data_IF_831817049800
#
_entry.id   IF_831817049800
#
_cell.length_a   1.000
_cell.length_b   1.000
_cell.length_c   1.000
_cell.angle_alpha   90.00
_cell.angle_beta   90.00
_cell.angle_gamma   90.00
#
_symmetry.space_group_name_H-M   'P 1'
#
loop_
_entity.id
_entity.type
_entity.pdbx_description
1 polymer ?
#
# COMPACT_ATOMS: atom_id res chain seq x y z
N UNK A 1 -30.24 20.59 -93.80
CA UNK A 1 -29.12 20.09 -94.54
C UNK A 1 -27.95 19.63 -92.96
N UNK A 2 -27.55 18.06 -92.80
CA UNK A 2 -27.71 17.42 -91.51
C UNK A 2 -26.52 17.81 -91.03
N UNK A 3 -25.96 17.27 -89.97
CA UNK A 3 -24.53 16.03 -89.33
C UNK A 3 -24.23 16.36 -88.11
N UNK A 4 -24.40 15.23 -87.65
CA UNK A 4 -23.48 14.22 -86.34
C UNK A 4 -23.80 14.70 -84.71
N UNK A 5 -23.81 13.62 -84.89
CA UNK A 5 -23.60 13.32 -82.83
C UNK A 5 -22.39 13.03 -82.60
N UNK A 6 -21.53 13.39 -81.20
CA UNK A 6 -20.70 12.94 -81.01
C UNK A 6 -20.47 13.45 -79.46
N UNK A 7 -20.76 12.99 -78.11
CA UNK A 7 -20.57 11.71 -77.74
C UNK A 7 -19.35 12.20 -76.33
N UNK A 8 -19.50 11.77 -75.10
CA UNK A 8 -19.09 11.66 -74.11
C UNK A 8 -19.32 11.19 -72.82
N UNK A 9 -19.14 10.02 -72.71
CA UNK A 9 -19.04 8.98 -71.74
C UNK A 9 -18.06 9.46 -70.95
N UNK A 10 -19.17 9.67 -69.12
CA UNK A 10 -18.02 10.38 -68.22
C UNK A 10 -18.58 9.73 -66.84
N UNK A 11 -17.80 8.40 -66.02
CA UNK A 11 -18.19 7.92 -65.33
C UNK A 11 -19.04 8.13 -64.05
N UNK A 12 -19.63 7.79 -63.47
CA UNK A 12 -20.36 8.00 -61.95
C UNK A 12 -19.14 7.70 -61.23
N UNK A 13 -18.21 8.12 -60.58
CA UNK A 13 -17.11 8.05 -58.92
C UNK A 13 -18.14 7.59 -58.16
N UNK A 14 -18.30 6.55 -57.73
CA UNK A 14 -18.63 5.66 -56.63
C UNK A 14 -17.73 6.21 -55.29
N UNK A 15 -17.33 7.19 -54.83
CA UNK A 15 -17.08 7.21 -53.31
C UNK A 15 -17.02 6.31 -51.96
N UNK A 16 -16.39 5.30 -52.44
CA UNK A 16 -16.29 3.96 -50.98
C UNK A 16 -15.81 4.45 -49.84
N UNK A 17 -16.42 5.03 -49.04
CA UNK A 17 -15.99 5.21 -47.95
C UNK A 17 -15.92 4.07 -46.93
N UNK A 18 -14.27 3.90 -46.68
CA UNK A 18 -13.60 2.46 -46.24
C UNK A 18 -13.73 2.99 -45.14
N UNK A 19 -14.32 2.77 -43.72
CA UNK A 19 -14.29 2.96 -42.45
C UNK A 19 -13.16 2.14 -41.87
N UNK A 20 -11.55 2.46 -41.83
CA UNK A 20 -10.72 1.85 -41.01
C UNK A 20 -10.98 2.31 -39.80
N UNK A 21 -12.02 1.08 -38.95
CA UNK A 21 -11.65 0.52 -38.05
C UNK A 21 -10.19 0.47 -37.35
N UNK A 22 -9.62 1.41 -36.78
CA UNK A 22 -8.33 1.32 -35.81
C UNK A 22 -8.82 0.91 -34.69
N UNK A 23 -8.83 -0.26 -35.20
CA UNK A 23 -8.76 -1.20 -32.99
C UNK A 23 -8.12 -0.65 -32.76
N UNK A 24 -7.73 0.05 -31.46
CA UNK A 24 -6.94 1.15 -30.40
C UNK A 24 -6.35 -0.67 -29.80
N UNK A 25 -4.94 -0.77 -30.17
CA UNK A 25 -4.52 -1.62 -29.56
C UNK A 25 -4.30 -1.22 -27.95
N UNK A 26 -5.46 -1.84 -27.30
CA UNK A 26 -5.26 -1.75 -25.53
C UNK A 26 -3.47 -2.22 -25.44
N UNK A 27 -2.78 -1.45 -24.86
CA UNK A 27 -1.36 -1.64 -24.67
C UNK A 27 -1.87 -2.60 -23.02
N UNK A 28 -1.02 -4.07 -23.44
CA UNK A 28 -1.60 -5.12 -23.11
C UNK A 28 -0.50 -4.58 -21.80
N UNK A 29 -1.25 -4.98 -20.75
CA UNK A 29 -0.51 -5.17 -19.39
C UNK A 29 0.67 -5.76 -19.07
N UNK A 30 1.95 -5.67 -18.35
CA UNK A 30 2.84 -6.36 -18.34
C UNK A 30 2.59 -7.68 -17.70
N UNK A 31 2.90 -8.77 -17.84
CA UNK A 31 2.50 -10.28 -17.86
C UNK A 31 3.71 -10.19 -16.13
N UNK A 32 2.79 -10.43 -15.13
CA UNK A 32 3.18 -10.38 -13.67
C UNK A 32 3.61 -11.79 -13.66
N UNK A 33 3.06 -12.64 -14.18
CA UNK A 33 3.87 -14.02 -13.91
C UNK A 33 5.18 -14.69 -14.29
N UNK A 34 6.28 -13.43 -14.91
CA UNK A 34 7.10 -13.19 -15.35
C UNK A 34 8.33 -12.69 -14.16
N UNK A 35 7.25 -11.91 -12.67
CA UNK A 35 8.19 -11.58 -11.80
C UNK A 35 7.68 -11.84 -10.33
N UNK A 36 6.55 -12.87 -10.79
CA UNK A 36 6.37 -13.43 -9.30
C UNK A 36 5.77 -15.04 -9.05
N UNK A 37 6.02 -15.46 -8.15
CA UNK A 37 5.59 -17.12 -7.64
C UNK A 37 4.24 -17.11 -6.29
N UNK A 38 3.46 -17.81 -7.47
CA UNK A 38 2.31 -17.72 -6.59
C UNK A 38 2.81 -18.77 -5.28
N UNK A 39 1.36 -18.76 -4.30
CA UNK A 39 1.56 -19.78 -3.58
C UNK A 39 0.88 -21.27 -3.95
N UNK A 40 0.99 -22.33 -3.41
CA UNK A 40 1.02 -23.49 -4.14
C UNK A 40 -0.70 -23.63 -4.14
N UNK A 41 -1.47 -23.02 -3.86
CA UNK A 41 -3.11 -23.30 -3.75
C UNK A 41 -4.10 -22.36 -4.68
N UNK A 42 -4.75 -23.49 -4.85
CA UNK A 42 -5.73 -22.75 -6.12
C UNK A 42 -6.08 -21.42 -5.46
N UNK A 43 -5.87 -20.81 -4.44
CA UNK A 43 -6.11 -19.22 -3.85
C UNK A 43 -5.49 -18.43 -4.47
N UNK A 44 -3.81 -18.61 -4.83
CA UNK A 44 -3.03 -17.37 -5.63
C UNK A 44 -3.62 -18.18 -6.91
N UNK A 45 -4.15 -16.53 -8.11
CA UNK A 45 -4.40 -17.36 -9.50
C UNK A 45 -3.88 -15.98 -10.62
N UNK A 46 -3.18 -15.91 -11.65
CA UNK A 46 -3.03 -15.07 -12.43
C UNK A 46 -4.29 -15.19 -13.03
N UNK A 47 -4.46 -14.22 -13.33
CA UNK A 47 -5.99 -13.76 -14.05
C UNK A 47 -5.55 -12.65 -15.18
N UNK A 48 -6.57 -12.53 -16.37
CA UNK A 48 -6.53 -11.43 -17.11
C UNK A 48 -5.48 -11.51 -18.27
N UNK A 49 -4.94 -12.77 -18.68
CA UNK A 49 -3.87 -13.02 -19.42
C UNK A 49 -2.64 -13.12 -18.62
N UNK A 50 -2.66 -13.30 -17.51
CA UNK A 50 -1.41 -13.03 -16.68
C UNK A 50 -0.99 -11.52 -16.01
N UNK A 51 -1.93 -11.01 -16.55
CA UNK A 51 -2.00 -9.39 -16.12
C UNK A 51 -2.20 -8.68 -14.60
N UNK A 52 -3.10 -9.94 -13.79
CA UNK A 52 -3.84 -9.57 -12.47
C UNK A 52 -3.15 -11.29 -12.15
N UNK A 53 -2.83 -10.44 -10.32
CA UNK A 53 -2.96 -11.40 -9.27
C UNK A 53 -4.17 -11.07 -8.82
N UNK A 54 -4.87 -12.35 -8.57
CA UNK A 54 -5.98 -12.72 -7.36
C UNK A 54 -5.57 -13.52 -5.88
N UNK A 55 -5.59 -12.62 -4.82
CA UNK A 55 -5.47 -13.66 -3.73
C UNK A 55 -6.52 -13.79 -3.06
N UNK A 56 -7.12 -14.76 -2.30
CA UNK A 56 -7.97 -15.43 -1.63
C UNK A 56 -7.96 -16.13 -0.39
N UNK A 57 -8.84 -15.51 0.14
CA UNK A 57 -8.95 -15.82 1.45
C UNK A 57 -10.38 -16.64 1.68
N UNK A 58 -10.52 -17.78 2.92
CA UNK A 58 -11.33 -18.60 3.11
C UNK A 58 -11.00 -19.08 4.60
N UNK A 59 -11.61 -19.80 5.17
CA UNK A 59 -11.82 -20.33 6.52
C UNK A 59 -10.21 -21.39 7.13
N UNK A 60 -10.34 -21.98 5.65
CA UNK A 60 -9.36 -22.92 5.45
C UNK A 60 -7.93 -22.23 5.46
N UNK A 61 -7.90 -21.10 4.87
CA UNK A 61 -6.17 -20.78 4.86
C UNK A 61 -6.66 -19.35 3.90
N UNK A 62 -5.08 -18.55 3.85
CA UNK A 62 -5.00 -17.72 3.18
C UNK A 62 -4.58 -17.56 1.99
N UNK A 63 -3.60 -17.10 1.02
CA UNK A 63 -2.41 -17.39 0.18
C UNK A 63 -1.32 -15.53 -0.14
N UNK A 64 -0.81 -16.17 -1.07
CA UNK A 64 0.50 -14.96 -1.47
C UNK A 64 1.18 -15.45 -2.86
N UNK A 65 2.08 -14.32 -2.90
CA UNK A 65 2.98 -14.25 -3.97
C UNK A 65 4.29 -13.76 -3.22
N UNK A 66 5.43 -13.95 -3.96
CA UNK A 66 7.12 -13.72 -3.92
C UNK A 66 7.31 -13.26 -4.74
N UNK A 67 8.09 -12.27 -5.02
CA UNK A 67 9.36 -12.27 -6.41
C UNK A 67 10.38 -12.97 -6.78
N UNK A 68 10.54 -13.32 -7.54
CA UNK A 68 11.59 -14.61 -8.31
C UNK A 68 12.70 -14.14 -8.10
N UNK A 69 13.16 -12.73 -7.31
CA UNK A 69 14.45 -12.04 -7.31
C UNK A 69 14.46 -11.19 -6.21
N UNK A 70 15.59 -11.06 -5.21
CA UNK A 70 15.94 -10.30 -4.29
C UNK A 70 15.99 -8.97 -4.83
N UNK A 71 16.02 -8.08 -4.43
CA UNK A 71 16.03 -6.08 -4.54
C UNK A 71 16.65 -5.55 -3.57
N UNK A 72 17.84 -4.80 -3.81
CA UNK A 72 18.71 -3.54 -2.67
C UNK A 72 18.48 -2.36 -3.39
N UNK A 73 17.78 -1.41 -2.33
CA UNK A 73 17.47 -0.19 -3.60
C UNK A 73 16.46 -0.90 -4.73
N UNK A 74 15.38 0.37 -4.98
CA UNK A 74 14.48 0.35 -6.52
C UNK A 74 13.35 1.44 -6.00
N UNK A 75 12.69 1.47 -7.14
CA UNK A 75 11.28 2.65 -7.13
C UNK A 75 10.92 0.94 -7.82
N UNK A 76 9.44 0.64 -6.74
CA UNK A 76 8.96 -0.60 -6.94
C UNK A 76 7.12 -0.26 -6.70
N UNK A 77 6.39 -0.30 -7.61
CA UNK A 77 4.95 0.06 -7.88
C UNK A 77 4.37 -0.96 -8.26
N UNK A 78 3.16 -0.78 -7.29
CA UNK A 78 2.03 -2.04 -7.77
C UNK A 78 0.21 -1.54 -7.43
N UNK A 79 -0.14 -1.35 -8.46
CA UNK A 79 -1.85 -1.05 -8.32
C UNK A 79 -2.54 -2.04 -8.00
N UNK A 80 -2.74 -1.96 -6.52
CA UNK A 80 -4.01 -2.85 -5.43
C UNK A 80 -5.29 -2.52 -5.53
N UNK A 81 -6.00 -3.29 -5.71
CA UNK A 81 -7.91 -3.02 -5.15
C UNK A 81 -8.08 -4.32 -4.34
N UNK A 82 -8.46 -3.53 -2.90
CA UNK A 82 -8.77 -3.80 -2.10
C UNK A 82 -9.94 -4.71 -1.78
N UNK A 83 -10.30 -6.08 -1.00
CA UNK A 83 -11.70 -6.32 -0.57
C UNK A 83 -12.69 -5.87 -0.42
N UNK A 84 -13.71 -5.46 -1.36
CA UNK A 84 -15.12 -4.94 -1.20
C UNK A 84 -15.88 -5.55 -0.03
N UNK A 85 -17.00 -4.79 0.22
CA UNK A 85 -17.78 -4.81 1.34
C UNK A 85 -17.07 -5.21 2.76
N UNK A 86 -17.37 -6.16 3.66
CA UNK A 86 -17.25 -6.79 5.02
C UNK A 86 -16.20 -7.18 4.89
N UNK A 87 -15.20 -6.67 5.44
CA UNK A 87 -13.49 -7.25 5.43
C UNK A 87 -12.81 -7.23 6.59
N UNK A 88 -13.71 -7.09 7.53
CA UNK A 88 -13.43 -7.41 8.87
C UNK A 88 -12.32 -8.53 9.21
N UNK A 89 -11.50 -8.37 9.99
CA UNK A 89 -10.42 -9.29 10.89
C UNK A 89 -9.57 -9.82 9.40
N UNK A 90 -9.58 -9.11 8.18
CA UNK A 90 -8.70 -9.60 6.90
C UNK A 90 -7.62 -8.33 7.20
N UNK A 91 -6.15 -8.91 6.97
CA UNK A 91 -5.14 -8.02 6.35
C UNK A 91 -4.74 -8.44 4.83
N UNK A 92 -4.45 -7.55 4.05
CA UNK A 92 -4.02 -7.70 3.05
C UNK A 92 -2.61 -6.80 2.54
N UNK A 93 -1.52 -7.54 2.22
CA UNK A 93 -0.50 -6.67 1.93
C UNK A 93 0.31 -6.60 0.70
N UNK A 94 1.27 -6.06 1.07
CA UNK A 94 2.20 -5.55 0.09
C UNK A 94 3.58 -5.46 0.54
N UNK A 95 4.45 -5.96 0.83
CA UNK A 95 5.90 -6.17 1.73
C UNK A 95 7.26 -6.52 0.99
N UNK A 96 8.20 -5.67 1.64
CA UNK A 96 9.47 -6.27 1.16
C UNK A 96 9.98 -6.73 2.60
N UNK A 97 10.74 -7.96 2.06
CA UNK A 97 11.45 -8.84 3.77
C UNK A 97 13.06 -9.85 3.36
N UNK A 98 13.76 -9.14 4.23
CA UNK A 98 14.54 -10.96 4.31
C UNK A 98 14.32 -11.59 5.09
N UNK A 99 15.49 -12.39 5.39
CA UNK A 99 15.02 -13.46 6.67
C UNK A 99 16.52 -13.70 7.23
N UNK A 100 15.82 -14.10 8.83
CA UNK A 100 16.44 -14.06 9.82
C UNK A 100 16.35 -13.54 10.57
N UNK A 101 16.65 -13.04 12.27
CA UNK A 101 17.04 -12.75 13.41
C UNK A 101 16.68 -11.34 13.32
N UNK A 102 17.50 -10.97 12.07
CA UNK A 102 18.25 -9.35 12.15
C UNK A 102 17.55 -9.07 10.73
N UNK A 103 15.94 -9.28 10.26
CA UNK A 103 15.73 -9.13 9.16
C UNK A 103 14.87 -7.73 8.93
N UNK A 104 15.37 -7.63 7.35
CA UNK A 104 15.03 -6.10 6.94
C UNK A 104 13.69 -6.01 6.50
N UNK A 105 12.32 -5.15 6.90
CA UNK A 105 11.20 -5.09 6.15
C UNK A 105 10.56 -3.89 5.96
N UNK A 106 9.52 -3.56 5.07
CA UNK A 106 9.02 -2.20 4.31
C UNK A 106 7.52 -3.07 4.00
N UNK A 107 6.80 -2.62 5.22
CA UNK A 107 5.41 -3.03 4.78
C UNK A 107 4.16 -1.93 4.27
N UNK A 108 3.17 -2.66 3.73
CA UNK A 108 2.20 -2.06 3.61
C UNK A 108 1.32 -3.24 4.04
N UNK A 109 0.49 -2.13 5.05
CA UNK A 109 -0.65 -3.58 5.41
C UNK A 109 -2.41 -2.73 5.41
N UNK A 110 -2.91 -3.44 4.69
CA UNK A 110 -4.18 -2.77 4.55
C UNK A 110 -5.25 -3.18 5.90
N UNK A 111 -6.03 -3.11 6.25
CA UNK A 111 -6.66 -3.51 7.95
C UNK A 111 -7.83 -3.66 7.44
N UNK A 112 -9.02 -4.57 6.71
CA UNK A 112 -9.93 -4.48 6.31
C UNK A 112 -10.72 -4.42 7.64
N UNK A 113 -12.12 -3.93 7.00
CA UNK A 113 -13.14 -3.23 8.30
C UNK A 113 -14.48 -3.86 7.65
N UNK A 114 -15.63 -3.58 9.01
CA UNK A 114 -16.87 -3.79 8.65
C UNK A 114 -17.23 -2.65 7.07
N UNK A 115 -18.66 -3.34 6.41
CA UNK A 115 -19.42 -2.77 5.39
C UNK A 115 -19.76 -1.10 5.21
N UNK A 116 -18.91 -0.21 5.40
CA UNK A 116 -19.41 1.49 5.19
C UNK A 116 -18.51 1.98 6.23
N UNK A 117 -17.54 1.38 6.33
CA UNK A 117 -15.95 1.61 7.96
C UNK A 117 -14.91 1.96 6.48
N UNK A 118 -14.02 2.74 6.86
CA UNK A 118 -13.05 3.24 6.38
C UNK A 118 -11.51 1.74 6.43
N UNK A 119 -11.40 1.47 5.17
CA UNK A 119 -9.91 0.67 5.68
C UNK A 119 -8.89 1.68 5.55
N UNK A 120 -8.31 0.94 6.68
CA UNK A 120 -7.02 1.27 6.94
C UNK A 120 -5.48 0.88 6.49
N UNK A 121 -4.82 1.66 5.84
CA UNK A 121 -3.55 1.61 5.31
C UNK A 121 -2.77 1.97 6.51
N UNK A 122 -1.40 0.69 7.07
CA UNK A 122 -0.68 0.57 8.35
C UNK A 122 0.44 0.33 7.46
N UNK A 123 1.66 1.38 7.45
CA UNK A 123 3.09 0.85 7.23
C UNK A 123 3.74 1.14 8.67
N UNK A 124 4.78 -0.21 8.31
CA UNK A 124 6.10 -0.25 9.23
C UNK A 124 7.09 -0.68 8.45
N UNK A 125 8.49 -0.36 9.12
CA UNK A 125 9.91 -0.60 9.24
C UNK A 125 10.61 -0.93 10.05
N UNK A 126 11.32 -2.68 9.77
CA UNK A 126 11.76 -3.17 10.31
C UNK A 126 13.39 -2.74 9.76
N UNK A 127 14.07 -2.65 10.91
CA UNK A 127 15.62 -2.58 10.36
C UNK A 127 16.41 -3.19 11.25
N UNK A 128 17.45 -4.32 11.05
CA UNK A 128 18.64 -4.99 11.70
C UNK A 128 17.50 -5.78 12.61
N UNK A 129 16.16 -6.24 11.99
CA UNK A 129 14.99 -6.85 13.52
C UNK A 129 14.74 -6.01 13.90
N UNK A 130 15.10 -4.87 14.18
CA UNK A 130 13.76 -3.47 15.10
C UNK A 130 12.72 -3.30 14.07
N UNK A 131 11.37 -3.35 14.78
CA UNK A 131 10.32 -3.03 13.96
C UNK A 131 9.68 -1.84 14.80
N UNK A 132 8.47 -2.03 15.23
CA UNK A 132 7.58 -1.01 16.57
C UNK A 132 7.64 -0.03 15.72
N UNK A 133 7.36 0.60 14.47
CA UNK A 133 7.42 1.77 13.53
C UNK A 133 6.05 1.71 13.04
N UNK A 134 5.09 1.47 13.27
CA UNK A 134 3.77 1.99 12.88
C UNK A 134 3.25 2.89 12.52
N UNK A 135 2.70 3.24 11.28
CA UNK A 135 1.63 4.37 11.24
C UNK A 135 0.38 4.16 10.62
N UNK A 136 -0.08 4.70 10.88
CA UNK A 136 -1.68 4.41 10.06
C UNK A 136 -2.53 4.96 9.52
N UNK A 137 -2.85 5.45 8.63
CA UNK A 137 -3.88 6.32 7.63
C UNK A 137 -5.03 5.37 7.46
N UNK A 138 -6.18 6.89 7.52
CA UNK A 138 -7.09 6.45 6.50
C UNK A 138 -6.92 6.77 4.91
N UNK A 139 -7.54 6.09 4.12
CA UNK A 139 -7.14 6.76 2.86
C UNK A 139 -8.33 7.70 2.16
N UNK A 140 -8.00 8.83 1.41
CA UNK A 140 -8.50 9.95 0.71
C UNK A 140 -9.76 9.60 -0.50
N UNK A 141 -9.97 8.19 -0.59
CA UNK A 141 -10.95 7.26 -1.23
C UNK A 141 -11.06 6.47 -0.79
N UNK A 142 -12.26 5.39 -1.51
CA UNK A 142 -12.26 3.78 -1.41
C UNK A 142 -11.36 3.07 -2.02
N UNK A 143 -10.58 2.24 -1.32
CA UNK A 143 -9.51 1.05 -2.00
C UNK A 143 -10.33 0.19 -2.29
N UNK A 144 -11.24 -0.14 -2.06
CA UNK A 144 -12.00 -1.45 -2.51
C UNK A 144 -12.84 -1.13 -4.13
N UNK A 145 -13.04 0.11 -4.53
CA UNK A 145 -14.01 0.84 -5.42
C UNK A 145 -12.95 0.58 -6.97
N UNK A 146 -11.82 1.04 -6.85
CA UNK A 146 -10.52 0.57 -8.02
C UNK A 146 -8.97 0.73 -7.95
N UNK A 147 -9.05 0.38 -8.24
CA UNK A 147 -7.23 0.06 -8.00
C UNK A 147 -6.48 1.11 -7.99
N UNK A 148 -5.73 1.30 -6.90
CA UNK A 148 -4.77 2.68 -6.87
C UNK A 148 -3.38 2.18 -6.45
N UNK A 149 -2.66 3.02 -7.33
CA UNK A 149 -1.33 3.02 -7.25
C UNK A 149 -0.33 2.99 -5.67
N UNK A 150 0.69 1.91 -5.35
CA UNK A 150 1.06 1.82 -3.89
C UNK A 150 2.59 1.79 -4.50
N UNK A 151 3.53 2.84 -3.84
CA UNK A 151 4.56 2.87 -4.55
C UNK A 151 5.90 2.93 -3.92
N UNK A 152 6.39 2.08 -3.58
CA UNK A 152 7.92 2.03 -2.86
C UNK A 152 8.86 2.47 -3.15
N UNK A 153 9.58 3.54 -2.67
CA UNK A 153 11.11 4.37 -3.22
C UNK A 153 11.75 3.77 -2.12
N UNK A 154 12.64 2.85 -2.29
CA UNK A 154 13.74 2.43 -1.40
C UNK A 154 15.17 2.84 -1.72
N UNK A 155 16.12 3.75 -1.54
CA UNK A 155 17.41 4.27 -1.90
C UNK A 155 18.53 4.34 -0.75
N UNK A 156 19.56 5.12 -1.17
CA UNK A 156 20.69 4.88 0.24
C UNK A 156 20.56 6.26 0.96
N UNK A 157 19.46 6.65 0.69
CA UNK A 157 19.12 8.19 1.60
C UNK A 157 17.82 7.95 2.00
N UNK A 158 17.04 7.50 2.09
CA UNK A 158 15.62 7.22 2.53
C UNK A 158 14.39 6.34 2.24
N UNK A 159 13.58 5.82 2.80
CA UNK A 159 12.67 5.19 2.40
C UNK A 159 11.59 5.90 2.04
N UNK A 160 10.78 6.07 0.98
CA UNK A 160 9.39 7.03 0.84
C UNK A 160 8.13 5.93 0.26
N UNK A 161 7.28 5.86 1.43
CA UNK A 161 5.58 4.96 0.93
C UNK A 161 4.96 6.00 -0.18
N UNK A 162 5.08 5.97 -1.15
CA UNK A 162 3.51 6.82 -1.72
C UNK A 162 2.31 5.80 -1.98
N UNK A 163 1.20 6.67 -2.06
CA UNK A 163 -0.47 6.10 -2.91
C UNK A 163 -0.50 7.33 -3.79
N UNK A 164 -0.96 7.12 -5.03
CA UNK A 164 -1.25 7.58 -6.40
C UNK A 164 -0.11 8.68 -6.32
N UNK A 165 1.43 8.67 -6.14
CA UNK A 165 2.31 9.21 -6.04
C UNK A 165 2.16 10.48 -4.96
N UNK A 166 1.34 10.58 -3.85
CA UNK A 166 1.34 11.05 -2.75
C UNK A 166 2.22 10.72 -1.58
N UNK A 167 3.36 11.22 -1.17
CA UNK A 167 3.96 10.69 -0.37
C UNK A 167 3.17 10.48 0.87
N UNK A 168 3.18 9.40 1.61
CA UNK A 168 2.46 9.14 3.25
C UNK A 168 3.59 9.07 4.17
N UNK A 169 4.52 8.39 4.09
CA UNK A 169 5.87 8.34 4.83
C UNK A 169 6.84 8.63 4.70
N UNK A 170 8.06 9.15 5.31
CA UNK A 170 9.29 9.05 5.05
C UNK A 170 9.97 7.91 6.19
N UNK A 171 10.95 7.42 6.03
CA UNK A 171 12.27 7.15 6.90
C UNK A 171 13.59 7.22 6.37
N UNK A 172 14.10 8.14 6.98
CA UNK A 172 15.57 8.41 6.93
C UNK A 172 16.42 7.64 6.68
N UNK A 173 17.69 7.46 6.09
CA UNK A 173 19.17 6.89 6.08
C UNK A 173 19.84 7.45 7.58
N UNK A 174 19.48 7.80 8.58
CA UNK A 174 20.39 8.40 9.34
C UNK A 174 21.53 7.72 10.39
N UNK A 175 21.51 6.42 10.45
CA UNK A 175 22.51 5.35 10.76
C UNK A 175 24.28 6.03 10.68
N UNK A 176 24.78 6.53 10.00
CA UNK A 176 26.21 7.23 10.23
C UNK A 176 25.97 8.20 11.08
N UNK A 177 24.71 9.30 10.97
CA UNK A 177 24.55 10.27 12.06
C UNK A 177 24.43 9.90 14.05
N UNK A 178 23.69 9.40 13.72
CA UNK A 178 22.52 8.60 15.04
C UNK A 178 22.92 6.98 15.48
N UNK A 179 23.34 5.84 14.83
CA UNK A 179 23.26 4.78 14.49
C UNK A 179 22.07 3.77 14.83
N UNK A 180 20.97 5.00 14.64
CA UNK A 180 19.49 4.26 14.08
C UNK A 180 19.71 3.19 12.23
N UNK A 181 19.33 1.88 12.95
CA UNK A 181 19.74 1.42 11.75
C UNK A 181 19.16 1.31 10.52
N UNK A 182 19.56 1.48 9.55
CA UNK A 182 19.04 1.41 8.32
C UNK A 182 18.74 0.18 6.85
N UNK A 183 17.77 0.05 6.57
CA UNK A 183 18.19 -0.87 5.23
C UNK A 183 18.61 -0.74 4.17
N UNK A 184 20.09 -1.45 4.49
CA UNK A 184 20.74 -1.08 3.56
C UNK A 184 22.08 -2.32 3.23
N UNK A 185 21.85 -3.09 4.35
CA UNK A 185 22.67 -4.60 4.41
C UNK A 185 22.20 -5.77 3.59
N UNK A 186 20.82 -5.72 3.05
CA UNK A 186 20.08 -6.88 3.32
C UNK A 186 19.18 -6.60 2.06
N UNK A 187 19.39 -7.46 0.85
CA UNK A 187 18.15 -7.55 -0.57
C UNK A 187 17.31 -8.08 0.13
N UNK A 188 16.19 -8.11 -0.14
CA UNK A 188 14.60 -8.43 -0.23
C UNK A 188 14.16 -9.00 -1.09
N UNK A 189 12.83 -9.78 -0.67
CA UNK A 189 12.69 -10.27 -1.66
C UNK A 189 10.95 -9.73 -1.53
N UNK A 190 9.77 -9.56 -2.58
CA UNK A 190 8.83 -8.93 -2.57
C UNK A 190 7.72 -9.68 -2.38
N UNK A 191 7.18 -9.41 -1.49
CA UNK A 191 5.83 -10.59 -1.43
C UNK A 191 4.46 -9.54 -1.11
N UNK A 192 2.89 -10.70 -1.67
CA UNK A 192 1.84 -9.66 -1.19
C UNK A 192 1.02 -10.95 -0.74
N UNK A 193 0.59 -10.96 0.84
CA UNK A 193 -0.63 -11.93 1.08
C UNK A 193 -1.50 -11.46 1.95
N UNK A 194 -2.60 -12.03 1.78
CA UNK A 194 -4.19 -12.12 2.16
C UNK A 194 -3.79 -13.41 2.99
N UNK A 195 -4.45 -12.67 4.33
CA UNK A 195 -4.63 -13.65 5.95
C UNK A 195 -4.99 -13.00 6.74
N UNK A 196 -5.64 -13.68 7.62
CA UNK A 196 -6.64 -13.66 9.40
C UNK A 196 -6.11 -12.80 10.39
N UNK A 197 -6.01 -11.72 10.46
CA UNK A 197 -5.48 -10.47 11.31
C UNK A 197 -6.96 -10.69 12.48
N UNK A 198 -7.33 -11.40 12.58
CA UNK A 198 -8.66 -11.46 14.10
C UNK A 198 -7.67 -10.74 15.10
N UNK A 199 -6.73 -11.26 15.80
CA UNK A 199 -6.40 -10.61 16.92
C UNK A 199 -5.72 -9.19 17.35
N UNK A 200 -5.67 -8.67 15.93
CA UNK A 200 -5.53 -7.35 15.98
C UNK A 200 -6.12 -6.13 15.21
N UNK A 201 -6.12 -6.56 13.85
CA UNK A 201 -6.49 -5.82 12.54
C UNK A 201 -7.55 -4.95 12.79
N UNK A 202 -8.97 -5.38 12.87
CA UNK A 202 -9.91 -4.39 12.95
C UNK A 202 -10.43 -3.92 14.29
N UNK A 203 -10.26 -2.49 14.59
CA UNK A 203 -10.29 -1.97 15.90
C UNK A 203 -9.84 -2.87 16.98
N UNK A 204 -8.03 -3.10 16.31
CA UNK A 204 -7.24 -3.78 17.51
C UNK A 204 -8.20 -5.19 17.92
N UNK A 205 -8.64 -5.60 17.38
CA UNK A 205 -8.92 -7.18 16.94
C UNK A 205 -10.43 -7.07 17.68
N UNK A 206 -10.94 -6.49 18.06
CA UNK A 206 -12.78 -6.44 18.35
C UNK A 206 -13.80 -7.00 17.47
N UNK A 207 -13.15 -6.89 16.58
CA UNK A 207 -14.13 -7.38 15.11
C UNK A 207 -13.30 -8.58 14.35
N UNK A 208 -13.85 -9.50 14.05
CA UNK A 208 -13.51 -10.83 13.58
C UNK A 208 -14.29 -10.87 12.55
N UNK A 209 -13.68 -11.76 11.60
CA UNK A 209 -13.80 -12.20 10.04
C UNK A 209 -15.34 -13.05 10.46
N UNK A 210 -16.40 -12.47 9.69
CA UNK A 210 -17.29 -13.01 9.14
C UNK A 210 -16.64 -14.31 8.18
N UNK A 211 -16.54 -15.38 8.31
CA UNK A 211 -16.28 -16.61 7.67
C UNK A 211 -17.57 -16.59 6.31
N UNK A 212 -18.79 -16.49 6.89
CA UNK A 212 -20.10 -16.65 5.67
C UNK A 212 -19.97 -16.04 4.60
N UNK A 213 -18.93 -14.92 5.03
CA UNK A 213 -19.04 -13.44 3.69
C UNK A 213 -17.59 -14.04 2.35
N UNK A 214 -17.23 -15.27 2.94
CA UNK A 214 -15.79 -15.90 2.14
C UNK A 214 -16.21 -16.30 0.92
N UNK A 215 -14.96 -16.05 -0.19
CA UNK A 215 -14.02 -15.26 -0.08
C UNK A 215 -13.79 -14.44 0.05
N UNK A 216 -12.62 -13.79 0.64
CA UNK A 216 -12.20 -12.28 0.64
C UNK A 216 -11.35 -12.17 -0.62
N UNK A 217 -11.31 -11.31 -1.69
CA UNK A 217 -10.70 -11.31 -2.72
C UNK A 217 -9.31 -10.06 -2.81
N UNK A 218 -8.26 -10.24 -3.17
CA UNK A 218 -7.98 -8.70 -3.57
C UNK A 218 -6.78 -9.02 -4.59
N UNK A 219 -6.60 -8.22 -5.68
CA UNK A 219 -6.13 -7.96 -6.72
C UNK A 219 -5.40 -7.16 -7.06
N UNK A 220 -3.80 -7.60 -7.54
CA UNK A 220 -2.68 -6.99 -7.89
C UNK A 220 -2.52 -7.08 -9.24
N UNK A 221 -1.87 -5.85 -9.70
CA UNK A 221 -1.54 -5.83 -11.21
C UNK A 221 -0.76 -4.99 -11.79
N UNK A 222 -0.11 -4.21 -12.73
CA UNK A 222 0.63 -3.14 -13.20
C UNK A 222 1.66 -3.07 -12.48
N UNK A 223 2.30 -4.28 -12.35
CA UNK A 223 3.85 -4.56 -11.65
C UNK A 223 4.61 -3.53 -12.45
N UNK A 224 5.42 -2.59 -11.32
CA UNK A 224 6.76 -2.06 -12.01
C UNK A 224 7.71 -1.76 -11.53
N UNK A 225 8.51 -2.16 -11.71
CA UNK A 225 9.88 -1.99 -11.03
C UNK A 225 11.23 -1.24 -11.82
N UNK A 226 12.31 -0.45 -11.21
CA UNK A 226 13.24 -0.23 -11.28
C UNK A 226 14.10 -0.46 -10.34
N UNK A 227 14.95 -1.33 -10.08
CA UNK A 227 15.33 -1.94 -9.00
C UNK A 227 16.69 -2.33 -9.56
N UNK A 228 17.77 -2.41 -8.28
CA UNK A 228 19.26 -3.14 -8.22
C UNK A 228 18.93 -4.52 -7.65
N UNK A 229 18.72 -5.59 -8.72
CA UNK A 229 18.54 -7.03 -8.61
C UNK A 229 20.36 -8.18 -8.27
N UNK A 230 20.21 -8.79 -7.34
CA UNK A 230 21.70 -9.49 -6.81
C UNK A 230 22.46 -8.51 -6.24
N UNK A 231 23.19 -9.57 -5.15
CA UNK A 231 24.10 -9.36 -3.95
C UNK A 231 25.34 -8.28 -4.40
N UNK A 232 25.94 -8.98 -5.37
CA UNK A 232 27.17 -8.92 -5.75
C UNK A 232 27.67 -7.11 -6.49
N UNK A 233 26.51 -6.93 -7.01
CA UNK A 233 26.63 -5.24 -8.07
C UNK A 233 25.57 -4.10 -7.43
N UNK A 234 25.23 -4.01 -6.02
CA UNK A 234 24.14 -3.50 -6.01
C UNK A 234 24.68 -1.93 -5.63
N UNK A 235 26.09 -1.07 -5.20
CA UNK A 235 26.74 -0.08 -5.33
C UNK A 235 26.83 0.48 -6.74
N UNK A 236 27.35 -0.22 -7.35
CA UNK A 236 27.29 -0.22 -8.64
C UNK A 236 26.52 -0.13 -9.40
N UNK A 237 25.08 -0.81 -9.21
CA UNK A 237 24.12 -0.71 -9.86
C UNK A 237 23.53 0.51 -9.08
N UNK A 238 23.08 0.76 -7.76
CA UNK A 238 22.68 1.93 -7.40
C UNK A 238 22.84 2.95 -7.57
N UNK A 239 24.50 3.50 -7.94
CA UNK A 239 25.28 4.62 -8.43
C UNK A 239 24.82 5.28 -9.65
N UNK A 240 24.15 4.53 -10.83
CA UNK A 240 23.39 4.48 -12.34
C UNK A 240 21.89 5.10 -12.44
N UNK A 241 21.60 4.91 -11.23
CA UNK A 241 20.03 4.48 -10.81
C UNK A 241 19.79 6.48 -10.74
N UNK A 242 18.27 6.96 -12.06
CA UNK A 242 17.46 7.65 -11.18
C UNK A 242 17.37 8.22 -9.63
N UNK A 243 16.67 7.10 -9.52
CA UNK A 243 16.35 7.20 -8.25
C UNK A 243 17.26 7.30 -7.01
N UNK A 244 18.50 7.31 -6.96
CA UNK A 244 19.65 7.64 -6.65
C UNK A 244 20.39 9.06 -6.37
N UNK A 245 20.10 9.99 -7.33
CA UNK A 245 20.59 10.89 -7.89
C UNK A 245 19.71 12.13 -6.49
N UNK A 246 20.70 13.23 -6.24
CA UNK A 246 20.44 14.36 -5.62
C UNK A 246 19.05 14.77 -5.28
N UNK A 247 18.35 14.93 -6.28
CA UNK A 247 16.81 15.02 -6.24
C UNK A 247 15.75 14.17 -5.53
N UNK A 248 16.64 12.97 -5.21
CA UNK A 248 16.02 11.60 -4.14
C UNK A 248 16.54 11.31 -2.68
N UNK A 249 17.19 12.30 -2.53
CA UNK A 249 17.98 11.99 -1.39
C UNK A 249 17.28 12.90 -0.48
N UNK A 250 16.10 13.55 -0.60
CA UNK A 250 15.05 14.00 0.46
C UNK A 250 14.30 14.25 -0.15
N UNK A 251 12.96 14.59 0.31
CA UNK A 251 11.97 15.50 -0.33
C UNK A 251 11.72 17.02 -0.55
N UNK A 252 11.35 17.29 -1.94
CA UNK A 252 11.14 18.63 -2.00
C UNK A 252 10.00 19.32 -1.31
N UNK A 253 9.97 20.72 -1.43
CA UNK A 253 8.96 21.19 -0.26
C UNK A 253 7.74 20.89 -1.04
N UNK A 254 7.34 20.46 -2.32
CA UNK A 254 5.84 20.62 -2.61
C UNK A 254 5.29 19.08 -1.86
N UNK A 255 6.22 17.64 -2.56
CA UNK A 255 6.17 16.49 -1.79
C UNK A 255 5.95 16.59 -0.43
N UNK A 256 6.78 17.38 0.47
CA UNK A 256 6.61 17.60 2.10
C UNK A 256 5.05 18.28 2.49
N UNK A 257 5.16 19.17 1.78
CA UNK A 257 3.82 19.92 1.51
C UNK A 257 2.77 18.88 1.80
N UNK A 258 2.64 18.07 0.97
CA UNK A 258 1.83 16.68 0.82
C UNK A 258 1.51 15.92 1.68
N UNK A 259 2.93 15.70 1.88
CA UNK A 259 3.45 14.24 3.34
C UNK A 259 2.36 15.20 4.75
N UNK A 260 3.14 16.41 5.06
CA UNK A 260 2.28 16.92 5.73
C UNK A 260 0.64 17.19 5.84
N UNK A 261 -0.07 17.08 4.48
CA UNK A 261 -1.48 17.49 4.49
C UNK A 261 -2.09 15.44 4.51
N UNK A 262 -1.07 15.07 4.26
CA UNK A 262 -1.58 13.59 4.58
C UNK A 262 -1.34 13.13 6.09
N UNK A 263 -0.58 13.64 6.99
CA UNK A 263 -0.75 13.70 8.38
C UNK A 263 -1.45 14.42 9.24
N UNK A 264 -1.66 15.62 8.91
CA UNK A 264 -2.57 16.18 9.18
C UNK A 264 -4.29 15.61 9.28
N UNK A 265 -4.67 15.35 8.11
CA UNK A 265 -5.76 15.18 7.52
C UNK A 265 -5.78 13.30 7.53
N UNK A 266 -5.34 12.37 8.03
CA UNK A 266 -5.28 11.12 7.77
C UNK A 266 -4.61 10.42 8.65
N UNK A 267 -3.75 10.77 9.08
CA UNK A 267 -3.19 9.86 10.57
C UNK A 267 -3.78 9.35 11.43
N UNK A 268 -4.18 8.05 11.53
CA UNK A 268 -4.80 8.06 12.91
C UNK A 268 -4.04 7.19 13.80
N UNK A 269 -2.83 6.62 13.63
CA UNK A 269 -1.94 6.18 14.71
C UNK A 269 -0.32 6.63 14.31
N UNK A 270 0.08 7.37 15.33
CA UNK A 270 2.05 7.47 14.55
C UNK A 270 2.71 7.06 15.82
N UNK A 271 3.65 5.82 15.74
CA UNK A 271 4.35 5.75 17.08
C UNK A 271 5.45 6.96 17.06
N UNK A 272 5.46 7.73 16.42
CA UNK A 272 6.60 8.66 16.94
C UNK A 272 5.62 9.86 18.11
N UNK A 273 4.76 9.56 18.24
CA UNK A 273 3.93 10.49 19.25
C UNK A 273 3.38 9.09 20.18
N UNK A 274 3.20 7.63 20.18
CA UNK A 274 3.15 7.29 21.52
C UNK A 274 3.68 6.79 22.39
N UNK A 275 3.68 7.85 23.07
CA UNK A 275 4.30 8.32 24.67
C UNK A 275 3.91 7.02 25.70
N UNK A 276 3.19 6.05 25.23
CA UNK A 276 2.73 5.07 25.83
C UNK A 276 3.49 3.90 26.09
N UNK A 277 3.72 3.85 24.32
CA UNK A 277 4.40 2.77 24.10
C UNK A 277 6.34 3.14 24.06
N UNK A 278 6.82 4.43 23.72
CA UNK A 278 8.02 5.04 24.02
C UNK A 278 8.01 5.60 24.75
N UNK A 279 8.20 5.82 25.75
CA UNK A 279 8.95 6.83 26.65
C UNK A 279 10.13 8.35 26.28
N UNK A 280 10.08 8.14 25.18
CA UNK A 280 10.82 9.32 24.74
C UNK A 280 10.58 9.19 22.97
N UNK A 281 10.55 9.96 22.42
CA UNK A 281 10.20 10.23 20.74
C UNK A 281 11.21 9.21 19.77
N UNK A 282 10.97 8.21 19.65
CA UNK A 282 12.90 8.03 18.27
C UNK A 282 13.33 9.05 17.59
N UNK A 283 14.31 8.70 17.42
CA UNK A 283 15.55 9.77 16.75
C UNK A 283 14.82 10.54 15.65
N UNK A 284 14.52 8.80 14.77
CA UNK A 284 14.23 9.11 13.22
C UNK A 284 13.15 10.30 13.40
N UNK A 285 12.18 10.43 14.56
CA UNK A 285 10.98 11.33 14.10
C UNK A 285 11.33 12.34 14.16
N UNK A 286 12.27 12.95 15.31
CA UNK A 286 12.95 14.36 15.12
C UNK A 286 13.98 14.37 13.77
N UNK A 287 14.43 13.60 13.65
CA UNK A 287 15.46 14.59 12.36
C UNK A 287 14.39 15.01 11.04
N UNK A 288 15.67 15.70 10.93
CA UNK A 288 15.20 16.93 9.75
C UNK A 288 15.95 16.82 8.73
N UNK A 289 15.97 16.27 7.83
CA UNK A 289 16.97 15.75 6.66
C UNK A 289 16.85 17.36 6.04
N UNK A 290 18.13 17.46 5.57
CA UNK A 290 18.28 18.94 4.94
C UNK A 290 17.61 18.15 2.99
N UNK A 291 16.76 19.69 3.16
CA UNK A 291 16.18 19.36 1.44
C UNK A 291 17.27 19.94 0.56
N UNK A 292 17.22 19.34 -0.66
CA UNK A 292 17.81 19.46 -1.77
C UNK A 292 17.87 20.83 -2.63
N UNK A 293 18.55 21.54 -2.92
CA UNK A 293 18.64 23.36 -3.12
C UNK A 293 17.98 23.25 -4.45
N UNK A 294 17.54 21.93 -5.55
CA UNK A 294 17.18 22.07 -6.89
C UNK A 294 15.47 21.33 -6.64
N UNK A 295 14.97 21.71 -7.18
CA UNK A 295 13.60 20.95 -7.87
C UNK A 295 13.74 20.07 -8.57
N UNK A 296 12.83 19.01 -8.89
CA UNK A 296 13.19 18.31 -10.20
C UNK A 296 12.07 18.67 -11.09
N UNK A 297 12.80 18.82 -12.64
CA UNK A 297 12.15 18.89 -13.64
C UNK A 297 11.37 17.51 -14.60
N UNK A 298 10.57 17.34 -14.35
CA UNK A 298 9.39 15.95 -14.44
C UNK A 298 10.62 15.36 -15.72
N UNK A 299 10.66 14.21 -16.02
CA UNK A 299 11.37 13.26 -17.27
C UNK A 299 10.26 13.75 -18.46
N UNK A 300 10.86 13.79 -19.63
CA UNK A 300 10.32 14.32 -20.78
C UNK A 300 9.69 12.56 -21.30
N UNK A 301 8.93 12.38 -20.96
CA UNK A 301 7.70 11.69 -21.32
C UNK A 301 6.25 11.17 -20.45
N UNK A 302 6.89 12.21 -19.23
CA UNK A 302 4.85 11.43 -18.35
C UNK A 302 4.13 13.01 -18.68
N UNK A 303 3.15 12.28 -19.65
CA UNK A 303 2.05 13.36 -19.89
C UNK A 303 1.31 13.32 -18.77
N UNK A 304 0.95 15.14 -17.95
CA UNK A 304 -0.09 15.11 -17.14
C UNK A 304 -1.33 14.52 -17.52
N UNK A 305 -1.67 13.46 -16.86
CA UNK A 305 -2.87 13.19 -16.81
C UNK A 305 -3.82 14.65 -15.71
N UNK A 306 -4.55 15.55 -16.76
CA UNK A 306 -5.04 16.71 -15.88
C UNK A 306 -5.94 15.70 -14.70
N UNK A 307 -5.93 16.50 -13.65
CA UNK A 307 -6.53 15.77 -12.30
C UNK A 307 -7.98 16.13 -13.45
N UNK A 308 -8.98 14.89 -13.41
CA UNK A 308 -10.40 15.14 -13.61
C UNK A 308 -10.87 15.58 -12.24
N UNK A 309 -11.37 17.01 -11.97
CA UNK A 309 -11.69 17.22 -10.92
C UNK A 309 -13.12 16.54 -10.40
N UNK A 310 -12.98 16.54 -9.39
CA UNK A 310 -13.76 15.56 -8.20
C UNK A 310 -15.63 16.72 -8.49
N UNK A 311 -16.09 15.79 -9.27
CA UNK A 311 -18.13 16.40 -8.58
C UNK A 311 -17.88 16.35 -7.30
N UNK A 312 -18.70 17.70 -6.94
CA UNK A 312 -18.96 18.45 -5.80
C UNK A 312 -19.58 16.97 -5.37
N UNK A 313 -18.89 16.57 -4.25
CA UNK A 313 -19.36 15.71 -3.09
C UNK A 313 -19.60 16.42 -2.09
N UNK A 314 -20.71 16.93 -1.60
CA UNK A 314 -21.37 17.81 -0.44
C UNK A 314 -20.63 17.10 1.10
N UNK A 315 -20.54 17.87 1.82
CA UNK A 315 -19.55 16.73 3.62
C UNK A 315 -21.08 16.64 3.74
N UNK A 316 -20.91 15.68 4.72
CA UNK A 316 -22.04 15.04 5.31
C UNK A 316 -22.13 16.28 6.61
N UNK A 317 -23.11 16.51 6.86
CA UNK A 317 -23.95 17.80 8.08
C UNK A 317 -23.85 17.41 8.90
N UNK A 318 -23.12 18.23 10.24
CA UNK A 318 -22.89 18.06 11.20
C UNK A 318 -24.36 17.75 12.07
N UNK A 319 -24.69 17.23 13.11
CA UNK A 319 -26.07 16.97 13.77
C UNK A 319 -26.00 18.91 14.91
N UNK A 320 -26.89 19.25 14.12
CA UNK A 320 -27.49 20.42 14.91
C UNK A 320 -27.93 20.08 16.43
N UNK A 321 -27.44 20.56 17.54
CA UNK A 321 -28.31 20.04 18.82
C UNK A 321 -29.46 21.43 19.09
N UNK A 322 -30.84 20.76 18.63
CA UNK A 322 -31.92 21.66 18.84
C UNK A 322 -31.82 21.47 20.05
N UNK A 323 -32.24 22.80 21.01
CA UNK A 323 -32.55 23.43 22.01
C UNK A 323 -34.02 23.65 22.32
N UNK A 324 -35.13 22.85 22.69
CA UNK A 324 -36.24 23.39 22.83
C UNK A 324 -36.49 23.26 24.19
N UNK A 325 -36.58 24.88 24.66
CA UNK A 325 -37.25 25.11 26.45
C UNK A 325 -38.51 24.76 26.51
N UNK A 326 -39.11 23.94 27.65
CA UNK A 326 -40.47 23.56 28.25
C UNK A 326 -40.11 23.50 29.57
N UNK A 327 -40.24 24.52 30.41
CA UNK A 327 -40.88 24.89 31.75
C UNK A 327 -41.82 24.39 32.26
N UNK A 328 -41.73 23.29 33.56
CA UNK A 328 -42.28 23.69 35.15
C UNK A 328 -42.38 22.37 35.29
N UNK A 329 -42.64 22.12 36.94
CA UNK A 329 -42.06 22.78 38.15
C UNK A 329 -41.50 21.60 39.28
N UNK A 330 -40.69 21.24 40.44
CA UNK A 330 -40.19 20.75 41.08
C UNK A 330 -40.71 19.83 42.08
N UNK A 331 -40.54 18.82 42.76
CA UNK A 331 -40.07 17.61 43.48
C UNK A 331 -39.24 17.38 43.61
N UNK A 332 -38.55 17.59 45.67
CA UNK A 332 -37.18 17.23 46.38
C UNK A 332 -37.61 16.61 47.34
N UNK A 333 -36.90 16.05 48.29
CA UNK A 333 -35.85 15.09 48.03
C UNK A 333 -35.71 13.77 48.70
N UNK A 334 -35.22 12.73 48.72
CA UNK A 334 -34.68 11.55 49.85
C UNK A 334 -33.18 11.18 49.60
N UNK A 335 -32.01 11.69 49.77
CA UNK A 335 -31.52 11.26 50.62
C UNK A 335 -30.59 9.75 50.47
N UNK A 336 -29.38 9.66 50.53
CA UNK A 336 -28.16 8.86 50.78
C UNK A 336 -28.16 7.69 49.44
N UNK A 337 -26.81 7.55 49.08
CA UNK A 337 -25.77 6.65 49.61
C UNK A 337 -24.44 6.94 49.16
N UNK A 338 -23.37 7.52 49.44
CA UNK A 338 -22.05 7.59 49.47
C UNK A 338 -21.14 7.08 47.93
N UNK A 339 -20.15 8.32 47.82
CA UNK A 339 -19.67 8.57 46.65
C UNK A 339 -18.43 7.44 47.05
N UNK A 340 -18.01 6.40 46.14
CA UNK A 340 -16.76 5.87 46.07
C UNK A 340 -16.04 6.23 44.55
N UNK A 341 -14.76 6.69 44.56
CA UNK A 341 -14.20 7.02 43.82
C UNK A 341 -13.69 6.29 42.56
N UNK A 342 -13.90 6.75 41.42
CA UNK A 342 -13.73 5.82 40.27
C UNK A 342 -11.65 6.01 39.62
N UNK A 343 -11.50 4.17 39.40
CA UNK A 343 -10.16 3.97 39.56
C UNK A 343 -9.52 4.19 38.35
N UNK A 344 -8.77 4.28 38.18
CA UNK A 344 -7.71 5.12 36.75
C UNK A 344 -7.93 4.22 35.58
N UNK A 345 -8.22 4.38 34.46
CA UNK A 345 -8.04 3.53 33.09
C UNK A 345 -6.81 2.33 33.23
N UNK A 346 -7.10 1.50 33.00
CA UNK A 346 -5.92 0.35 32.69
C UNK A 346 -5.37 0.98 31.43
N UNK A 347 -4.12 0.54 31.86
CA UNK A 347 -3.49 0.22 30.23
C UNK A 347 -3.40 -0.60 28.97
N UNK A 348 -3.32 0.17 27.40
CA UNK A 348 -3.07 -0.74 26.73
C UNK A 348 -2.31 -1.97 26.71
N UNK A 349 -3.00 -3.14 26.76
CA UNK A 349 -2.37 -4.48 26.21
C UNK A 349 -1.26 -4.63 25.36
N UNK A 350 -0.05 -4.98 26.19
CA UNK A 350 1.63 -5.36 25.89
C UNK A 350 1.27 -5.95 24.38
N UNK A 351 1.55 -5.76 23.46
CA UNK A 351 1.22 -6.38 21.83
C UNK A 351 2.47 -7.70 21.81
N UNK A 352 2.23 -8.71 23.18
CA UNK A 352 3.27 -9.95 22.54
C UNK A 352 3.71 -9.65 21.11
N UNK A 353 4.74 -10.50 21.03
CA UNK A 353 5.44 -10.64 19.39
C UNK A 353 4.29 -11.55 19.09
N UNK A 354 4.15 -11.31 17.39
CA UNK A 354 3.69 -11.97 16.92
C UNK A 354 3.25 -13.83 16.86
N UNK A 355 2.20 -14.14 17.05
CA UNK A 355 1.64 -15.17 17.57
C UNK A 355 2.22 -16.17 16.50
N UNK A 356 2.60 -17.72 16.69
CA UNK A 356 3.52 -18.50 15.94
C UNK A 356 2.92 -18.76 14.22
N UNK A 357 2.10 -18.10 13.83
CA UNK A 357 1.04 -18.35 12.36
C UNK A 357 1.84 -18.07 11.31
N UNK A 358 2.92 -16.22 11.92
CA UNK A 358 4.13 -16.23 10.78
C UNK A 358 4.60 -17.46 10.68
N UNK A 359 5.08 -18.02 11.60
CA UNK A 359 6.16 -19.50 11.19
C UNK A 359 5.30 -20.54 10.46
N UNK A 360 3.96 -20.76 10.66
CA UNK A 360 3.57 -21.99 9.60
C UNK A 360 3.71 -21.66 8.12
N UNK A 361 3.61 -20.35 7.86
CA UNK A 361 3.46 -20.10 6.50
C UNK A 361 5.19 -20.00 5.85
N UNK A 362 6.11 -19.58 6.78
CA UNK A 362 7.28 -19.81 6.60
C UNK A 362 8.25 -21.08 6.60
N UNK A 363 7.56 -22.10 7.37
CA UNK A 363 8.08 -23.46 7.19
C UNK A 363 7.62 -24.07 5.99
N UNK A 364 6.54 -23.56 5.27
CA UNK A 364 5.71 -24.22 4.01
C UNK A 364 6.65 -23.79 2.82
N UNK A 365 7.00 -22.52 2.72
CA UNK A 365 8.23 -22.30 1.38
C UNK A 365 9.68 -22.35 2.10
N UNK A 366 10.26 -22.76 3.20
CA UNK A 366 11.26 -23.72 3.68
C UNK A 366 11.37 -24.82 3.50
N UNK A 367 10.35 -25.37 3.49
CA UNK A 367 10.74 -27.28 3.14
C UNK A 367 10.31 -27.66 1.74
N UNK A 368 9.68 -26.44 1.02
CA UNK A 368 10.04 -26.55 -0.49
C UNK A 368 11.33 -25.99 -1.00
N UNK A 369 11.87 -25.22 -0.06
CA UNK A 369 13.54 -24.85 -0.41
C UNK A 369 14.29 -26.09 -0.55
N UNK A 370 14.22 -26.86 0.55
CA UNK A 370 15.42 -27.40 0.78
C UNK A 370 15.16 -29.19 0.21
N UNK A 371 13.76 -29.66 -0.17
CA UNK A 371 14.13 -30.25 -1.04
C UNK A 371 13.93 -30.49 -2.28
N UNK A 372 13.93 -29.35 -3.03
CA UNK A 372 15.20 -29.08 -4.31
C UNK A 372 16.19 -29.15 -4.54
N UNK A 373 16.93 -28.78 -3.36
CA UNK A 373 18.78 -29.16 -3.63
C UNK A 373 19.17 -30.69 -3.38
N UNK A 374 18.30 -31.69 -3.54
CA UNK A 374 19.37 -32.87 -3.38
C UNK A 374 18.73 -33.82 -4.55
N UNK A 375 18.73 -33.71 -5.67
CA UNK A 375 18.34 -34.38 -6.51
C UNK A 375 18.72 -33.63 -8.22
N UNK A 376 20.27 -33.77 -8.09
CA UNK A 376 20.85 -33.57 -9.20
C UNK A 376 22.32 -33.48 -8.47
N UNK A 377 23.05 -34.51 -8.88
CA UNK A 377 24.56 -35.08 -8.73
C UNK A 377 24.39 -36.23 -9.77
#
# INVERSE_FOLDING_TARGET
>A
MGVMCRGYIGGRFYFLVVWIMIASRQARGEDVSSFFKLSSSERAKFVDDNQEIQLSLDQSDGSGFSSYSEFLFGMFNMRIKMIPGDSAGTVTTYYFTSFGATHDELDFEFLGNQTGEPIILQTNVYASGVGDREQRIFLWFDPAADFHNYTLLWNTQQVVFYVDGVPIRVYPNIQDATGVPYLQGQPMYLFGTIWNGDSWATQGGKIKTDWTLAPFIASYRDFSVDACADKVATSTCASTKWWNQQQYEALDSSLLGQLNWVKENYMVYDYCTDYARFNATPIECGYTTPTPSTSPTLPPNSSPLAPTSPSSATPPLSPTSNSRSSTTPPLSPTSNSSAEPIPPSLAPSQSKAPNSNHLQWFLHITVVAIFLFTFTT
#
